data_IF_031371837379
#
_entry.id   IF_031371837379
#
_cell.length_a   1.000
_cell.length_b   1.000
_cell.length_c   1.000
_cell.angle_alpha   90.00
_cell.angle_beta   90.00
_cell.angle_gamma   90.00
#
_symmetry.space_group_name_H-M   'P 1'
#
loop_
_entity.id
_entity.type
_entity.pdbx_description
1 polymer ?
#
# COMPACT_ATOMS: atom_id res chain seq x y z
N UNK A 1 -2.64 -5.99 3.91
CA UNK A 1 -1.22 -6.16 3.28
C UNK A 1 -0.39 -5.18 2.35
N UNK A 2 -1.40 -5.46 0.78
CA UNK A 2 -0.20 -5.03 0.38
C UNK A 2 -0.93 -2.74 0.67
N UNK A 3 -2.28 -2.66 0.72
CA UNK A 3 -3.01 -0.97 1.42
C UNK A 3 -1.79 -0.81 2.53
N UNK A 4 -1.20 -1.53 3.42
CA UNK A 4 -0.20 -0.96 3.96
C UNK A 4 1.32 -0.94 3.48
N UNK A 5 1.63 -2.02 2.88
CA UNK A 5 3.15 -2.40 2.35
C UNK A 5 3.52 -1.07 1.43
N UNK A 6 2.71 -0.95 0.78
CA UNK A 6 3.16 0.18 -0.59
C UNK A 6 2.38 1.76 -0.72
N UNK A 7 1.56 1.93 0.51
CA UNK A 7 0.66 3.17 1.31
C UNK A 7 -0.59 3.75 0.08
N UNK A 8 -1.28 2.22 -0.49
CA UNK A 8 -2.09 2.38 -1.37
C UNK A 8 -2.92 3.16 -0.85
N UNK A 9 -3.98 3.75 -1.36
CA UNK A 9 -5.81 3.64 -1.40
C UNK A 9 -6.68 2.16 -1.80
N UNK A 10 -7.72 2.05 -0.65
CA UNK A 10 -8.38 1.15 -1.03
C UNK A 10 -8.87 0.83 -2.46
N UNK A 11 -9.22 2.01 -3.09
CA UNK A 11 -9.67 2.12 -4.52
C UNK A 11 -8.57 1.24 -5.86
N UNK A 12 -7.63 1.95 -5.19
CA UNK A 12 -6.28 2.09 -5.84
C UNK A 12 -5.38 0.25 -5.59
N UNK A 13 -5.69 -0.55 -4.34
CA UNK A 13 -5.61 -1.78 -4.51
C UNK A 13 -6.31 -2.71 -5.19
N UNK A 14 -7.57 -2.24 -5.01
CA UNK A 14 -8.92 -3.00 -5.89
C UNK A 14 -8.45 -2.62 -7.10
N UNK A 15 -8.33 -1.90 -7.81
CA UNK A 15 -7.46 -1.58 -9.56
C UNK A 15 -6.46 -2.20 -9.88
N UNK A 16 -5.46 -2.78 -9.14
CA UNK A 16 -4.26 -3.02 -9.38
C UNK A 16 -4.01 -4.10 -10.45
N UNK A 17 -3.67 -4.32 -11.61
CA UNK A 17 -3.38 -4.93 -12.37
C UNK A 17 -2.11 -5.84 -12.41
N UNK A 18 -1.96 -7.08 -12.40
CA UNK A 18 -0.57 -7.95 -12.56
C UNK A 18 0.52 -7.57 -13.17
N UNK A 19 0.43 -6.77 -14.49
CA UNK A 19 0.80 -5.99 -15.33
C UNK A 19 1.79 -4.76 -14.24
N UNK A 20 0.80 -3.92 -13.31
CA UNK A 20 1.56 -2.81 -12.46
C UNK A 20 2.94 -3.38 -11.68
N UNK A 21 2.73 -4.42 -11.62
CA UNK A 21 3.81 -4.84 -10.16
C UNK A 21 5.01 -5.35 -11.29
N UNK A 22 6.14 -3.85 -10.98
CA UNK A 22 7.34 -4.20 -11.76
C UNK A 22 8.79 -4.74 -10.67
N UNK A 23 8.49 -5.96 -11.37
CA UNK A 23 9.61 -7.12 -10.12
C UNK A 23 11.13 -7.20 -10.46
N UNK A 24 11.18 -6.25 -11.57
CA UNK A 24 12.91 -6.17 -11.97
C UNK A 24 13.68 -5.48 -10.74
N UNK A 25 15.23 -6.32 -10.46
CA UNK A 25 15.98 -5.75 -9.81
C UNK A 25 16.18 -4.54 -9.67
N UNK A 26 16.37 -3.86 -10.28
CA UNK A 26 16.73 -2.62 -10.49
C UNK A 26 15.57 -1.45 -10.57
N UNK A 27 14.42 -1.77 -10.57
CA UNK A 27 13.08 -1.22 -10.28
C UNK A 27 12.22 -1.35 -9.17
N UNK A 28 12.12 -2.27 -8.79
CA UNK A 28 11.04 -2.75 -7.61
C UNK A 28 10.11 -2.08 -7.26
N UNK A 29 9.16 -1.82 -8.33
CA UNK A 29 8.31 -0.77 -7.93
C UNK A 29 6.73 -0.99 -8.53
N UNK A 30 5.20 -0.52 -7.55
CA UNK A 30 4.14 -0.61 -8.55
C UNK A 30 3.46 -0.19 -8.92
N UNK A 31 3.16 0.26 -10.11
CA UNK A 31 2.55 1.55 -10.79
C UNK A 31 0.78 1.48 -10.77
N UNK A 32 0.83 3.10 -10.10
CA UNK A 32 -0.74 3.12 -9.90
C UNK A 32 -1.27 4.03 -10.56
N UNK A 33 -2.40 3.31 -12.13
CA UNK A 33 -2.78 3.95 -12.56
C UNK A 33 -3.85 4.90 -12.53
N UNK A 34 -4.04 6.71 -13.20
CA UNK A 34 -4.35 7.09 -13.32
C UNK A 34 -5.34 7.64 -11.73
N UNK A 35 -4.26 7.72 -10.83
CA UNK A 35 -5.42 8.43 -9.33
C UNK A 35 -6.29 9.79 -9.69
N UNK A 36 -6.77 10.15 -8.56
CA UNK A 36 -7.21 11.51 -9.28
C UNK A 36 -6.59 12.91 -9.40
N UNK A 37 -6.52 13.09 -10.94
CA UNK A 37 -6.17 14.10 -11.69
C UNK A 37 -4.90 13.56 -12.82
N UNK A 38 -5.49 12.20 -13.49
CA UNK A 38 -4.95 11.48 -14.66
C UNK A 38 -3.05 11.85 -14.33
N UNK A 39 -2.49 11.43 -13.30
CA UNK A 39 -1.06 11.19 -13.71
C UNK A 39 -1.13 10.01 -12.59
N UNK A 40 -0.28 8.84 -13.49
CA UNK A 40 0.13 7.65 -13.10
C UNK A 40 1.50 7.96 -11.92
N UNK A 41 2.02 7.15 -11.24
CA UNK A 41 2.75 7.48 -10.03
C UNK A 41 3.49 6.16 -9.73
N UNK A 42 4.05 6.14 -9.44
CA UNK A 42 5.47 4.42 -8.76
C UNK A 42 4.98 4.38 -7.41
N UNK A 43 5.17 3.46 -6.48
CA UNK A 43 5.35 3.27 -4.85
C UNK A 43 6.38 1.79 -4.67
N UNK A 44 6.34 1.85 -3.69
CA UNK A 44 7.35 1.11 -3.09
C UNK A 44 6.95 -0.50 -3.26
N UNK A 45 7.82 -1.66 -4.09
CA UNK A 45 7.21 -2.90 -3.99
C UNK A 45 8.54 -3.98 -2.95
N UNK A 46 8.20 -3.96 -1.67
CA UNK A 46 9.23 -4.30 -0.81
C UNK A 46 9.34 -5.70 -1.25
N UNK A 47 10.79 -6.35 -0.98
CA UNK A 47 11.11 -7.73 -1.08
C UNK A 47 10.09 -8.76 -0.49
N UNK A 48 9.54 -8.20 0.67
CA UNK A 48 8.51 -8.82 1.43
C UNK A 48 7.22 -9.04 1.18
N UNK A 49 6.32 -7.65 0.49
CA UNK A 49 5.76 -7.51 -0.29
C UNK A 49 5.61 -8.64 -1.83
N UNK A 50 6.46 -8.47 -2.68
CA UNK A 50 7.05 -9.27 -3.50
C UNK A 50 6.44 -10.57 -3.67
N UNK A 51 7.34 -11.05 -2.45
CA UNK A 51 7.30 -12.90 -1.70
C UNK A 51 5.68 -13.15 -1.28
N UNK A 52 4.93 -12.12 -0.77
CA UNK A 52 3.53 -12.30 -0.28
C UNK A 52 3.12 -12.47 -1.74
N UNK A 53 2.99 -11.39 -2.63
CA UNK A 53 2.33 -11.28 -4.29
C UNK A 53 2.73 -12.71 -4.70
N UNK A 54 3.82 -13.53 -4.82
CA UNK A 54 3.85 -14.49 -5.10
C UNK A 54 3.30 -15.92 -4.40
N UNK A 55 3.23 -15.91 -2.93
CA UNK A 55 2.19 -16.90 -3.07
C UNK A 55 0.97 -16.85 -3.22
N UNK A 56 0.46 -15.47 -3.26
CA UNK A 56 -0.29 -15.50 -3.31
C UNK A 56 -0.96 -15.83 -5.02
N UNK A 57 -0.47 -15.20 -5.81
CA UNK A 57 0.02 -15.74 -7.27
C UNK A 57 -0.19 -17.15 -7.86
N UNK A 58 0.94 -17.82 -7.09
CA UNK A 58 0.98 -19.46 -7.01
C UNK A 58 -0.28 -19.90 -6.80
N UNK A 59 -1.17 -19.37 -6.10
CA UNK A 59 -2.73 -19.86 -5.60
C UNK A 59 -3.82 -19.99 -6.75
N UNK A 60 -3.97 -18.33 -6.66
CA UNK A 60 -4.85 -17.29 -7.50
C UNK A 60 -4.51 -17.47 -8.87
N UNK A 61 -3.64 -17.20 -9.63
CA UNK A 61 -3.41 -17.34 -10.63
C UNK A 61 -4.04 -16.23 -11.32
N UNK A 62 -3.97 -14.76 -11.21
CA UNK A 62 -5.09 -13.60 -11.56
C UNK A 62 -4.39 -13.59 -13.02
N UNK A 63 -4.66 -13.40 -14.03
CA UNK A 63 -4.41 -13.03 -14.61
C UNK A 63 -4.85 -11.46 -15.37
N UNK A 64 -5.48 -10.70 -15.20
CA UNK A 64 -5.73 -9.22 -15.21
C UNK A 64 -5.83 -8.38 -14.02
N UNK A 65 -6.64 -8.80 -13.20
CA UNK A 65 -6.43 -7.73 -12.04
C UNK A 65 -5.78 -8.29 -10.70
N UNK A 66 -5.12 -7.97 -10.09
CA UNK A 66 -4.30 -8.37 -8.93
C UNK A 66 -5.01 -9.02 -8.27
N UNK A 67 -6.02 -8.49 -7.65
CA UNK A 67 -7.35 -9.23 -7.00
C UNK A 67 -8.75 -9.22 -7.46
N UNK A 68 -8.94 -9.80 -8.39
CA UNK A 68 -9.98 -10.16 -9.10
C UNK A 68 -11.08 -10.19 -8.25
N UNK A 69 -12.72 -10.16 -8.78
CA UNK A 69 -13.83 -10.59 -7.93
C UNK A 69 -13.80 -11.91 -7.67
N UNK A 70 -14.13 -12.40 -7.01
CA UNK A 70 -14.33 -14.04 -6.93
C UNK A 70 -15.81 -14.44 -7.69
N UNK A 71 -16.53 -13.97 -7.76
CA UNK A 71 -17.41 -13.82 -8.91
C UNK A 71 -17.79 -13.73 -10.32
N UNK A 72 -16.06 -12.56 -10.97
CA UNK A 72 -16.57 -12.40 -11.97
C UNK A 72 -14.86 -11.52 -11.97
N UNK A 73 -13.81 -12.93 -12.69
CA UNK A 73 -12.94 -12.21 -12.57
C UNK A 73 -11.99 -11.49 -13.56
N UNK A 74 -13.16 -11.13 -14.28
CA UNK A 74 -12.95 -10.13 -15.32
C UNK A 74 -13.34 -8.79 -14.81
N UNK A 75 -13.83 -8.61 -13.66
CA UNK A 75 -14.24 -7.67 -12.88
C UNK A 75 -12.84 -7.16 -12.31
N UNK A 76 -12.23 -6.04 -11.44
CA UNK A 76 -11.55 -6.15 -10.02
C UNK A 76 -12.25 -6.23 -8.38
N UNK A 77 -11.73 -6.22 -8.11
CA UNK A 77 -12.13 -6.49 -6.18
C UNK A 77 -12.94 -5.45 -6.30
N UNK A 78 -13.87 -5.69 -5.29
CA UNK A 78 -14.96 -4.35 -4.84
C UNK A 78 -14.02 -3.68 -3.44
N UNK A 79 -14.57 -2.58 -3.85
CA UNK A 79 -13.99 -1.91 -2.48
C UNK A 79 -14.45 -1.89 -0.94
N UNK A 80 -16.78 -2.31 -1.34
CA UNK A 80 -17.32 -2.57 -0.03
C UNK A 80 -16.66 -4.37 0.55
N UNK A 81 -16.16 -4.89 -0.39
CA UNK A 81 -15.77 -6.10 0.04
C UNK A 81 -14.10 -6.31 0.75
N UNK A 82 -13.19 -4.92 0.26
CA UNK A 82 -12.13 -4.81 0.64
C UNK A 82 -12.12 -4.26 2.21
N UNK A 83 -12.60 -3.48 2.18
CA UNK A 83 -13.43 -3.12 4.11
C UNK A 83 -13.79 -4.13 4.51
N UNK A 84 -14.79 -4.78 4.13
CA UNK A 84 -15.23 -6.14 4.72
C UNK A 84 -13.90 -7.02 5.50
N UNK A 85 -13.14 -7.24 4.67
CA UNK A 85 -12.44 -8.15 5.14
C UNK A 85 -11.15 -7.38 6.23
N UNK A 86 -11.12 -5.78 5.70
CA UNK A 86 -10.49 -5.47 6.70
C UNK A 86 -10.42 -5.61 8.28
N UNK A 87 -12.21 -5.24 8.60
CA UNK A 87 -12.69 -5.24 9.72
C UNK A 87 -12.46 -6.65 10.10
N UNK A 88 -12.95 -7.86 9.19
CA UNK A 88 -12.65 -8.86 9.95
C UNK A 88 -11.49 -9.52 10.73
N UNK A 89 -10.53 -9.04 9.37
CA UNK A 89 -8.89 -9.21 10.36
C UNK A 89 -8.88 -8.18 11.23
N UNK A 90 -9.41 -7.10 11.61
CA UNK A 90 -9.33 -6.39 12.32
C UNK A 90 -9.81 -6.69 13.95
N UNK A 91 -11.08 -7.14 13.85
CA UNK A 91 -11.43 -8.04 14.68
C UNK A 91 -11.16 -9.30 15.40
N UNK A 92 -10.80 -10.51 13.98
CA UNK A 92 -9.73 -11.27 14.91
C UNK A 92 -8.60 -11.13 15.61
N UNK A 93 -7.84 -9.88 15.09
CA UNK A 93 -6.49 -9.82 15.91
C UNK A 93 -7.01 -8.87 16.83
N UNK A 94 -8.20 -8.96 17.69
CA UNK A 94 -8.58 -8.31 18.95
C UNK A 94 -8.41 -6.54 18.69
N UNK A 95 -8.00 -6.18 17.66
CA UNK A 95 -7.78 -4.42 17.57
C UNK A 95 -9.08 -3.91 17.65
N UNK A 96 -9.22 -3.38 19.10
CA UNK A 96 -9.91 -2.22 19.74
C UNK A 96 -10.45 -0.62 18.96
N UNK A 97 -9.07 -0.78 18.62
CA UNK A 97 -8.57 0.80 18.34
C UNK A 97 -9.98 0.69 17.02
N UNK A 98 -10.61 2.51 17.20
CA UNK A 98 -11.64 2.47 15.97
C UNK A 98 -10.64 3.19 14.52
N UNK A 99 -10.90 3.00 13.23
CA UNK A 99 -10.77 3.58 12.03
C UNK A 99 -11.08 2.33 11.23
N UNK A 100 -10.62 2.99 9.68
CA UNK A 100 -10.96 2.10 8.36
C UNK A 100 -9.79 1.84 8.03
N UNK A 101 -9.97 1.18 6.60
CA UNK A 101 -9.08 0.74 5.74
C UNK A 101 -7.68 1.69 5.52
N UNK A 102 -8.32 2.88 5.26
CA UNK A 102 -7.32 4.20 5.09
C UNK A 102 -6.00 4.11 6.25
N UNK A 103 -6.62 3.70 7.24
CA UNK A 103 -5.26 3.97 8.70
C UNK A 103 -4.38 3.40 8.03
N UNK A 104 -4.46 2.10 7.15
CA UNK A 104 -2.80 1.65 6.63
C UNK A 104 -2.38 2.07 5.89
N UNK A 105 -2.89 3.06 5.11
CA UNK A 105 -1.92 4.20 4.80
C UNK A 105 -1.53 5.51 5.37
N UNK A 106 -2.32 5.83 6.62
CA UNK A 106 -1.82 6.78 7.26
C UNK A 106 -0.40 5.99 8.19
N UNK A 107 -0.42 4.57 8.36
CA UNK A 107 0.51 4.24 9.21
C UNK A 107 1.42 3.79 8.78
N UNK A 108 1.66 3.60 7.19
CA UNK A 108 2.88 3.18 6.10
C UNK A 108 3.18 4.97 6.42
N UNK A 109 2.28 5.92 5.89
CA UNK A 109 2.98 7.71 6.23
C UNK A 109 3.70 8.02 7.23
N UNK A 110 3.14 7.77 8.50
CA UNK A 110 3.87 8.08 9.79
C UNK A 110 5.10 7.06 10.02
N UNK A 111 5.08 5.76 9.56
CA UNK A 111 6.15 5.20 9.75
C UNK A 111 7.38 4.80 9.22
N UNK A 112 7.56 5.74 7.29
CA UNK A 112 8.43 5.99 6.77
C UNK A 112 8.65 7.16 7.14
N UNK A 113 8.12 8.21 7.65
CA UNK A 113 8.84 9.50 8.51
C UNK A 113 9.15 9.67 9.60
N UNK A 114 8.82 7.91 10.55
CA UNK A 114 9.72 7.76 11.73
C UNK A 114 10.87 7.19 11.11
N UNK A 115 10.99 6.57 9.89
CA UNK A 115 12.55 6.19 9.64
C UNK A 115 13.18 6.90 8.58
N UNK A 116 12.60 8.57 8.31
CA UNK A 116 13.52 9.23 8.10
C UNK A 116 13.42 9.78 6.78
N UNK A 117 11.73 8.92 6.07
CA UNK A 117 12.12 9.55 5.05
C UNK A 117 11.52 11.34 4.67
N UNK A 118 12.03 11.92 3.69
CA UNK A 118 11.78 13.15 3.88
C UNK A 118 10.50 13.37 3.19
N UNK A 119 9.25 14.49 3.49
CA UNK A 119 8.34 14.67 3.06
C UNK A 119 7.78 14.62 1.24
N UNK A 120 9.04 14.94 0.80
CA UNK A 120 8.55 15.40 -0.51
C UNK A 120 8.65 13.91 -1.83
N UNK A 121 9.20 13.46 -1.11
CA UNK A 121 9.83 11.92 -1.37
C UNK A 121 8.42 11.21 -0.83
N UNK A 122 7.87 11.54 0.61
CA UNK A 122 6.65 10.69 0.94
C UNK A 122 5.49 10.73 0.59
N UNK A 123 5.05 12.40 -0.38
CA UNK A 123 4.05 12.67 -1.44
C UNK A 123 4.05 12.35 -2.47
N UNK A 124 5.17 12.08 -3.05
CA UNK A 124 5.40 11.50 -4.74
C UNK A 124 5.14 10.20 -4.43
N UNK A 125 5.10 9.54 -3.32
CA UNK A 125 4.43 7.68 -3.07
C UNK A 125 3.43 7.65 -3.44
N UNK A 126 3.10 8.84 -2.37
CA UNK A 126 1.13 9.20 -1.50
C UNK A 126 0.62 9.14 -2.84
N UNK A 127 1.02 10.11 -3.60
CA UNK A 127 0.63 10.68 -4.71
C UNK A 127 -0.70 12.21 -4.30
N UNK A 128 -0.04 12.82 -3.46
CA UNK A 128 -0.34 14.09 -3.04
C UNK A 128 -0.17 15.27 -3.77
N UNK A 129 -1.05 16.33 -4.46
CA UNK A 129 -0.89 16.81 -5.62
C UNK A 129 -0.44 18.15 -5.10
N UNK A 130 -0.69 18.41 -3.64
CA UNK A 130 0.09 19.31 -2.90
C UNK A 130 0.92 18.90 -1.26
N UNK A 131 1.71 19.30 -0.94
CA UNK A 131 2.65 19.17 0.14
C UNK A 131 1.90 19.24 1.33
N UNK A 132 1.08 20.26 1.45
CA UNK A 132 0.37 20.52 2.19
C UNK A 132 -0.32 19.08 3.00
N UNK A 133 -0.85 18.30 2.33
CA UNK A 133 -1.52 16.88 2.18
C UNK A 133 -0.85 16.02 3.27
N UNK A 134 0.55 16.33 2.97
CA UNK A 134 1.67 15.23 3.77
C UNK A 134 1.70 15.81 5.04
N UNK A 135 1.79 17.12 5.43
CA UNK A 135 2.38 17.92 6.35
C UNK A 135 1.62 17.09 7.70
N UNK A 136 0.29 16.73 7.59
CA UNK A 136 -0.69 16.26 9.06
C UNK A 136 0.27 15.48 9.06
N UNK A 137 1.08 14.36 8.47
CA UNK A 137 1.83 13.43 8.98
C UNK A 137 3.42 14.03 10.07
N UNK A 138 3.47 15.17 9.91
CA UNK A 138 4.84 15.90 10.50
C UNK A 138 4.74 15.76 11.94
N UNK A 139 3.52 15.93 12.74
CA UNK A 139 3.11 15.64 13.90
C UNK A 139 3.22 14.64 14.73
N UNK A 140 3.18 13.55 13.75
CA UNK A 140 3.11 12.07 14.46
C UNK A 140 4.55 11.46 14.51
N UNK A 141 5.61 12.16 13.55
CA UNK A 141 6.78 11.50 13.01
C UNK A 141 7.45 11.80 14.34
N UNK A 142 8.02 10.81 14.84
CA UNK A 142 9.38 10.85 15.97
C UNK A 142 10.78 10.97 15.52
N UNK A 143 11.92 12.02 15.50
CA UNK A 143 12.73 12.30 15.11
C UNK A 143 13.50 10.75 14.90
N UNK A 144 13.97 9.77 14.10
CA UNK A 144 14.88 8.72 14.61
C UNK A 144 15.37 7.90 13.17
N UNK A 145 16.82 7.61 12.62
CA UNK A 145 17.02 7.13 12.20
C UNK A 145 16.71 6.99 10.44
N UNK A 146 17.41 6.92 9.86
CA UNK A 146 17.53 6.78 8.31
C UNK A 146 17.35 5.48 7.19
N UNK A 147 16.09 5.00 7.39
CA UNK A 147 15.97 3.90 6.86
C UNK A 147 15.07 3.69 5.63
N UNK A 148 16.06 3.78 3.91
CA UNK A 148 14.74 3.17 3.00
C UNK A 148 14.06 2.39 2.67
N UNK A 149 13.45 1.21 4.02
CA UNK A 149 12.91 0.25 4.13
C UNK A 149 11.55 0.66 4.05
N UNK A 150 10.77 -0.47 3.27
CA UNK A 150 9.03 -0.43 3.16
C UNK A 150 8.83 -0.41 5.01
N UNK A 151 7.61 -0.10 5.19
CA UNK A 151 7.22 -0.61 7.13
C UNK A 151 7.02 -2.17 7.15
N UNK A 152 7.00 -2.41 5.75
CA UNK A 152 6.50 -3.90 6.34
C UNK A 152 8.27 -4.45 6.35
N UNK A 153 8.96 -4.20 5.96
CA UNK A 153 10.42 -4.70 5.93
C UNK A 153 11.12 -4.85 7.06
N UNK A 154 10.57 -2.86 7.87
CA UNK A 154 10.94 -2.65 9.11
C UNK A 154 10.38 -3.41 10.23
N UNK A 155 9.27 -4.02 10.28
CA UNK A 155 8.21 -4.68 10.96
C UNK A 155 9.09 -6.11 10.86
N UNK A 156 9.48 -6.94 9.82
CA UNK A 156 10.70 -8.09 10.35
C UNK A 156 11.81 -8.12 11.00
N UNK A 157 12.12 -6.72 11.26
CA UNK A 157 13.33 -6.83 12.10
C UNK A 157 13.37 -6.26 13.77
N UNK A 158 11.80 -6.44 13.94
CA UNK A 158 11.35 -6.38 15.31
C UNK A 158 10.84 -7.60 16.25
#
# INVERSE_FOLDING_TARGET
MTAYAAGLRVSEVCALRVADIDSAPDRMCIRVVAGKGGKDRYTLLSPSLLEALRVYWRICKPRVWLFPRATDAAQPFDISSAQRAYYRARDRAGITKTGGIHTLRHAFATHLLEAGVDLATLAKLLGHGHLSTTQRYLHLARPGSVAHDSPLDLLRRL
#
